data_IF_929687949614
#
_entry.id   IF_929687949614
#
_cell.length_a   1.000
_cell.length_b   1.000
_cell.length_c   1.000
_cell.angle_alpha   90.00
_cell.angle_beta   90.00
_cell.angle_gamma   90.00
#
_symmetry.space_group_name_H-M   'P 1'
#
loop_
_entity.id
_entity.type
_entity.pdbx_description
1 polymer ?
#
# COMPACT_ATOMS: atom_id res chain seq x y z
N UNK A 1 -3.87 69.87 33.42
CA UNK A 1 -5.41 70.04 32.02
C UNK A 1 -6.08 68.84 32.42
N UNK A 2 -7.32 68.49 33.04
CA UNK A 2 -8.38 68.03 32.43
C UNK A 2 -8.43 67.08 32.03
N UNK A 3 -8.77 65.65 32.78
CA UNK A 3 -9.64 64.46 32.45
C UNK A 3 -11.26 64.96 32.33
N UNK A 4 -12.21 64.09 30.70
CA UNK A 4 -13.45 63.81 30.79
C UNK A 4 -13.99 63.09 30.31
N UNK A 5 -14.95 62.71 30.56
CA UNK A 5 -16.04 61.27 29.61
C UNK A 5 -16.56 61.78 28.39
N UNK A 6 -16.71 60.38 27.48
CA UNK A 6 -18.01 60.48 27.03
C UNK A 6 -18.98 61.13 26.21
N UNK A 7 -20.02 60.99 25.42
CA UNK A 7 -19.91 59.91 24.12
C UNK A 7 -20.63 60.64 23.10
N UNK A 8 -21.55 59.73 21.91
CA UNK A 8 -21.16 59.62 20.54
C UNK A 8 -22.21 60.04 19.52
N UNK A 9 -22.36 59.80 18.27
CA UNK A 9 -23.41 59.32 17.61
C UNK A 9 -23.38 58.46 16.62
N UNK A 10 -24.28 57.89 16.41
CA UNK A 10 -24.71 57.09 15.55
C UNK A 10 -24.80 57.27 13.94
N UNK A 11 -25.06 55.21 13.08
CA UNK A 11 -25.58 55.47 12.03
C UNK A 11 -24.62 56.16 10.67
N UNK A 12 -24.74 54.59 9.85
CA UNK A 12 -24.26 54.74 8.13
C UNK A 12 -24.54 53.60 7.98
N UNK A 13 -25.82 53.32 7.30
CA UNK A 13 -25.50 51.88 6.64
C UNK A 13 -24.89 52.53 4.91
N UNK A 14 -24.20 51.57 4.47
CA UNK A 14 -24.11 50.56 3.22
C UNK A 14 -23.71 49.78 3.02
N UNK A 15 -24.60 48.20 2.65
CA UNK A 15 -25.06 47.33 1.57
C UNK A 15 -23.71 46.69 0.81
N UNK A 16 -23.44 45.38 1.47
CA UNK A 16 -23.09 44.11 0.79
C UNK A 16 -24.45 43.49 0.30
N UNK A 17 -24.42 43.16 -0.87
CA UNK A 17 -25.48 42.49 -1.61
C UNK A 17 -25.17 40.84 -1.37
N UNK A 18 -25.43 39.79 -1.15
CA UNK A 18 -25.74 38.24 -1.68
C UNK A 18 -27.46 37.85 -1.33
N UNK A 19 -27.58 37.74 -2.43
CA UNK A 19 -28.68 36.89 -3.03
C UNK A 19 -27.69 35.33 -2.86
N UNK A 20 -28.59 34.09 -2.86
CA UNK A 20 -29.34 33.51 -2.62
C UNK A 20 -29.44 31.93 -2.24
N UNK A 21 -29.80 31.60 -1.11
CA UNK A 21 -30.26 30.37 -1.31
C UNK A 21 -31.75 30.39 -0.59
N UNK A 22 -32.77 29.55 -1.18
CA UNK A 22 -34.09 29.22 -0.54
C UNK A 22 -34.34 27.97 -0.09
N UNK A 23 -35.46 27.94 0.78
CA UNK A 23 -35.35 27.45 2.35
C UNK A 23 -36.57 26.69 2.64
N UNK A 24 -36.62 25.61 3.49
CA UNK A 24 -37.36 25.71 5.24
C UNK A 24 -37.28 25.67 6.25
N UNK A 25 -37.20 26.14 7.16
CA UNK A 25 -38.75 26.68 7.71
C UNK A 25 -39.00 25.29 8.58
N UNK A 26 -40.02 25.35 9.69
CA UNK A 26 -38.78 25.82 10.35
C UNK A 26 -39.65 25.40 12.63
N UNK A 27 -39.26 26.04 13.51
CA UNK A 27 -39.45 26.01 15.35
C UNK A 27 -40.02 24.95 15.81
N UNK A 28 -38.86 24.72 16.15
CA UNK A 28 -39.06 25.36 17.85
C UNK A 28 -39.85 24.60 18.52
N UNK A 29 -39.31 23.86 19.98
CA UNK A 29 -39.47 24.70 21.61
C UNK A 29 -38.72 22.86 22.17
N UNK A 30 -38.25 23.57 23.23
CA UNK A 30 -37.28 22.89 24.54
C UNK A 30 -38.24 21.65 25.24
N UNK A 31 -37.72 21.27 26.27
CA UNK A 31 -37.88 19.81 26.53
C UNK A 31 -38.93 19.74 27.74
N UNK A 32 -38.92 18.51 28.06
CA UNK A 32 -38.25 17.88 28.98
C UNK A 32 -38.43 16.52 29.25
N UNK A 33 -37.67 15.91 30.65
CA UNK A 33 -37.32 14.68 31.51
C UNK A 33 -37.50 13.31 30.94
N UNK A 34 -36.50 12.44 30.84
CA UNK A 34 -36.59 11.64 32.12
C UNK A 34 -37.85 9.86 31.93
N UNK A 35 -37.64 9.21 31.19
CA UNK A 35 -37.49 7.54 32.00
C UNK A 35 -37.36 6.91 31.22
N UNK A 36 -36.44 6.14 32.07
CA UNK A 36 -36.32 4.51 31.95
C UNK A 36 -37.57 3.46 31.06
N UNK A 37 -36.63 2.46 30.35
CA UNK A 37 -37.59 1.27 30.20
C UNK A 37 -36.63 0.23 31.35
N UNK A 38 -37.32 -1.01 31.86
CA UNK A 38 -36.84 -2.05 32.56
C UNK A 38 -36.90 -3.12 31.81
N UNK A 39 -35.36 -4.07 32.00
CA UNK A 39 -35.20 -5.51 31.76
C UNK A 39 -36.29 -6.18 32.03
N UNK A 40 -36.34 -7.27 30.99
CA UNK A 40 -36.80 -8.74 31.47
C UNK A 40 -36.07 -9.82 30.46
N UNK A 41 -35.56 -10.14 31.62
CA UNK A 41 -35.07 -12.06 31.23
C UNK A 41 -35.78 -12.60 32.14
N UNK A 42 -35.40 -14.16 32.09
CA UNK A 42 -35.72 -14.86 31.22
C UNK A 42 -36.48 -16.43 32.00
N UNK A 43 -37.16 -17.21 31.63
CA UNK A 43 -37.12 -18.41 31.85
C UNK A 43 -38.42 -19.73 31.01
N UNK A 44 -38.50 -20.71 31.09
CA UNK A 44 -37.33 -21.94 30.44
C UNK A 44 -38.57 -23.12 29.76
N UNK A 45 -37.51 -24.15 29.45
CA UNK A 45 -37.34 -25.59 29.28
C UNK A 45 -38.49 -26.32 28.03
N UNK A 46 -37.44 -26.85 27.30
CA UNK A 46 -37.72 -28.25 26.98
C UNK A 46 -38.90 -28.58 25.99
N UNK A 47 -38.30 -29.53 25.09
CA UNK A 47 -37.37 -31.38 25.13
C UNK A 47 -37.77 -31.91 23.76
N UNK A 48 -36.29 -32.76 23.66
CA UNK A 48 -36.61 -34.18 22.91
C UNK A 48 -36.88 -33.98 21.18
N UNK A 49 -35.89 -34.45 20.54
CA UNK A 49 -35.75 -35.31 19.17
C UNK A 49 -36.21 -36.32 19.48
N UNK A 50 -36.90 -36.81 18.15
CA UNK A 50 -35.64 -38.33 17.61
C UNK A 50 -35.79 -38.48 15.86
N UNK A 51 -34.60 -38.76 15.67
CA UNK A 51 -34.13 -39.04 14.40
C UNK A 51 -35.05 -40.52 13.83
N UNK A 52 -35.34 -40.51 12.36
CA UNK A 52 -35.60 -41.25 11.52
C UNK A 52 -35.25 -40.72 9.24
N UNK A 53 -33.84 -41.67 9.55
CA UNK A 53 -33.80 -42.73 8.48
C UNK A 53 -34.40 -42.21 6.97
N UNK A 54 -33.41 -42.81 5.81
CA UNK A 54 -33.54 -42.73 4.20
C UNK A 54 -34.52 -43.92 3.89
N UNK A 55 -34.94 -43.55 2.84
CA UNK A 55 -35.04 -45.04 1.86
C UNK A 55 -35.01 -44.83 -0.20
N UNK A 56 -33.92 -45.69 0.00
CA UNK A 56 -33.77 -46.38 -1.38
C UNK A 56 -33.77 -45.79 -3.03
N UNK A 57 -32.93 -45.97 -3.99
CA UNK A 57 -33.28 -46.33 -5.23
C UNK A 57 -34.08 -47.84 -5.43
N UNK A 58 -34.48 -47.62 -6.85
CA UNK A 58 -33.94 -48.55 -7.76
C UNK A 58 -34.55 -47.61 -9.34
N UNK A 59 -34.55 -48.98 -10.41
CA UNK A 59 -32.85 -49.51 -11.23
C UNK A 59 -32.77 -49.02 -12.37
N UNK A 60 -31.61 -49.68 -12.54
CA UNK A 60 -31.02 -49.58 -14.22
C UNK A 60 -31.76 -50.41 -15.81
N UNK A 61 -31.38 -49.52 -16.50
CA UNK A 61 -31.90 -50.26 -17.92
C UNK A 61 -30.24 -50.16 -18.86
N UNK A 62 -30.54 -51.41 -19.22
CA UNK A 62 -29.34 -51.67 -20.41
C UNK A 62 -29.18 -51.15 -21.91
N UNK A 63 -28.21 -51.68 -22.31
CA UNK A 63 -27.89 -50.61 -24.21
C UNK A 63 -28.77 -51.00 -25.06
N UNK A 64 -28.68 -50.52 -26.14
CA UNK A 64 -27.35 -51.68 -27.17
C UNK A 64 -26.56 -50.26 -27.77
N UNK A 65 -25.41 -51.06 -28.31
CA UNK A 65 -24.44 -50.42 -29.26
C UNK A 65 -24.85 -50.15 -30.72
N UNK A 66 -24.02 -49.08 -30.99
CA UNK A 66 -23.68 -48.94 -32.29
C UNK A 66 -22.69 -47.91 -33.05
N UNK A 67 -21.41 -48.75 -33.77
CA UNK A 67 -20.84 -48.24 -34.80
C UNK A 67 -19.50 -46.72 -34.53
N UNK A 68 -18.12 -47.79 -34.15
CA UNK A 68 -16.68 -47.29 -34.18
C UNK A 68 -17.30 -46.35 -35.92
N UNK A 69 -16.68 -45.34 -35.33
CA UNK A 69 -15.83 -44.70 -36.74
C UNK A 69 -14.84 -43.99 -35.91
N UNK A 70 -13.96 -44.44 -36.14
CA UNK A 70 -12.33 -43.97 -35.98
C UNK A 70 -12.05 -42.28 -35.70
N UNK A 71 -12.23 -41.48 -35.47
CA UNK A 71 -11.59 -39.71 -35.22
C UNK A 71 -10.32 -40.17 -34.78
N UNK A 72 -9.37 -40.12 -35.46
CA UNK A 72 -7.88 -39.50 -34.52
C UNK A 72 -8.34 -38.83 -33.53
N UNK A 73 -7.77 -38.68 -32.21
CA UNK A 73 -7.79 -37.95 -31.17
C UNK A 73 -6.28 -36.90 -31.53
N UNK A 74 -6.60 -35.23 -32.14
CA UNK A 74 -5.71 -34.87 -31.80
C UNK A 74 -4.81 -34.51 -30.40
N UNK A 75 -3.46 -34.52 -30.35
CA UNK A 75 -3.00 -34.66 -29.43
C UNK A 75 -3.21 -33.13 -28.67
N UNK A 76 -3.61 -33.48 -27.78
CA UNK A 76 -3.79 -32.56 -26.53
C UNK A 76 -2.47 -32.18 -26.10
N UNK A 77 -1.49 -31.46 -25.92
CA UNK A 77 -0.30 -30.78 -25.78
C UNK A 77 -1.09 -30.18 -24.52
N UNK A 78 -0.99 -31.23 -23.30
CA UNK A 78 -0.83 -30.54 -21.88
C UNK A 78 0.41 -29.30 -21.93
N UNK A 79 -0.13 -28.33 -21.55
CA UNK A 79 0.31 -26.94 -21.23
C UNK A 79 1.58 -27.46 -20.00
N UNK A 80 3.01 -27.89 -20.41
CA UNK A 80 4.29 -28.22 -19.77
C UNK A 80 4.29 -27.29 -18.54
N UNK A 81 3.76 -27.69 -17.27
CA UNK A 81 3.98 -26.88 -16.35
C UNK A 81 5.12 -26.45 -16.05
N UNK A 82 5.63 -25.03 -16.23
CA UNK A 82 6.79 -24.43 -15.88
C UNK A 82 7.01 -24.85 -14.66
N UNK A 83 8.14 -25.53 -14.37
CA UNK A 83 8.89 -25.75 -13.70
C UNK A 83 8.69 -24.83 -12.27
N UNK A 84 8.40 -25.32 -11.39
CA UNK A 84 8.40 -24.22 -9.88
C UNK A 84 9.50 -23.50 -9.77
N UNK A 85 10.11 -22.41 -9.80
CA UNK A 85 11.04 -22.18 -9.30
C UNK A 85 11.49 -22.46 -7.94
N UNK A 86 12.80 -23.15 -8.05
CA UNK A 86 13.22 -23.60 -6.79
C UNK A 86 13.82 -22.37 -6.19
N UNK A 87 12.92 -21.72 -5.02
CA UNK A 87 12.99 -20.53 -4.19
C UNK A 87 14.39 -20.97 -2.97
N UNK A 88 15.04 -21.47 -3.13
CA UNK A 88 15.41 -22.70 -2.00
C UNK A 88 17.28 -22.41 -2.47
N UNK A 89 17.61 -21.17 -2.52
CA UNK A 89 18.78 -21.28 -2.19
C UNK A 89 19.15 -21.16 -0.22
N UNK A 90 20.31 -21.33 -0.07
CA UNK A 90 20.48 -21.14 1.30
C UNK A 90 20.47 -20.08 1.48
N UNK A 91 20.17 -19.38 2.66
CA UNK A 91 20.46 -18.25 3.82
C UNK A 91 21.72 -18.53 3.82
N UNK A 92 22.78 -17.47 3.46
CA UNK A 92 24.24 -17.79 4.05
C UNK A 92 24.26 -17.65 5.84
N UNK A 93 25.03 -18.33 6.24
CA UNK A 93 24.88 -18.78 7.62
C UNK A 93 25.55 -17.03 8.14
N UNK A 94 25.00 -16.64 9.51
CA UNK A 94 25.42 -15.47 9.75
C UNK A 94 26.44 -15.30 9.79
N UNK A 95 26.94 -14.20 8.55
CA UNK A 95 28.25 -13.59 8.74
C UNK A 95 27.73 -12.09 9.77
N UNK A 96 29.25 -12.52 10.48
CA UNK A 96 29.47 -11.34 11.63
C UNK A 96 28.75 -10.18 11.02
N UNK A 97 27.19 -9.30 11.78
CA UNK A 97 26.93 -8.40 12.09
C UNK A 97 27.39 -7.55 11.81
N UNK A 98 27.78 -6.52 10.80
CA UNK A 98 28.58 -5.31 10.51
C UNK A 98 28.35 -4.03 12.02
N UNK A 99 29.45 -3.69 12.44
CA UNK A 99 29.20 -2.53 13.62
C UNK A 99 27.96 -1.73 13.29
N UNK A 100 28.12 -1.28 11.61
CA UNK A 100 27.29 -0.17 11.79
C UNK A 100 25.40 -1.47 12.09
N UNK A 101 25.91 -2.09 11.28
CA UNK A 101 23.90 -2.84 11.41
C UNK A 101 23.51 -2.98 12.99
N UNK A 102 24.96 -3.16 13.98
CA UNK A 102 24.61 -3.14 15.07
C UNK A 102 24.35 -2.25 15.59
N UNK A 103 24.83 -0.77 15.25
CA UNK A 103 24.72 0.50 15.63
C UNK A 103 23.29 1.20 15.46
N UNK A 104 22.53 0.70 14.26
CA UNK A 104 21.18 1.00 13.92
C UNK A 104 20.45 0.13 14.94
N UNK A 105 20.52 -1.19 15.37
CA UNK A 105 19.66 -2.27 15.53
C UNK A 105 20.12 -1.61 17.32
N UNK A 106 20.94 -0.72 18.03
CA UNK A 106 21.03 -0.61 19.34
C UNK A 106 19.84 0.96 19.19
N UNK A 107 20.63 1.41 18.62
CA UNK A 107 19.48 3.10 17.91
C UNK A 107 18.22 2.51 18.05
N UNK A 108 17.30 1.44 17.53
CA UNK A 108 16.15 1.30 17.23
C UNK A 108 15.34 0.52 18.46
N UNK A 109 16.55 -0.22 19.50
CA UNK A 109 16.03 -0.58 20.96
C UNK A 109 16.11 0.73 22.09
N UNK A 110 16.59 1.72 21.64
CA UNK A 110 16.76 2.78 22.76
C UNK A 110 14.97 3.51 22.88
N UNK A 111 14.44 3.36 23.76
CA UNK A 111 12.59 3.93 23.90
C UNK A 111 12.42 5.25 23.33
N UNK A 112 11.79 5.35 22.82
CA UNK A 112 11.62 7.17 21.96
C UNK A 112 12.75 6.83 21.03
N UNK A 113 13.37 6.53 20.62
CA UNK A 113 14.18 6.13 18.88
C UNK A 113 13.13 6.20 18.15
N UNK A 114 12.26 6.37 17.42
CA UNK A 114 11.27 6.03 16.28
C UNK A 114 12.12 5.89 14.75
N UNK A 115 12.00 5.69 13.76
CA UNK A 115 12.16 5.55 12.31
C UNK A 115 12.85 7.12 12.18
N UNK A 116 11.65 8.02 12.20
CA UNK A 116 12.06 9.14 11.61
C UNK A 116 13.19 9.56 12.70
N UNK A 117 13.05 9.83 13.80
CA UNK A 117 13.93 10.58 14.80
C UNK A 117 15.87 9.57 14.20
N UNK A 118 15.30 8.47 14.28
CA UNK A 118 16.70 7.61 13.61
C UNK A 118 17.68 8.58 12.42
N UNK A 119 16.36 8.44 11.90
CA UNK A 119 16.92 8.88 10.24
C UNK A 119 17.41 10.45 10.02
N UNK A 120 17.09 10.93 10.87
CA UNK A 120 17.47 12.14 10.85
C UNK A 120 18.83 12.92 11.96
N UNK A 121 18.98 11.38 12.40
CA UNK A 121 20.22 11.66 13.56
C UNK A 121 21.41 11.17 12.33
N UNK A 122 21.21 9.97 11.81
CA UNK A 122 22.05 9.52 10.75
C UNK A 122 22.21 10.30 9.12
N UNK A 123 21.41 11.14 9.10
CA UNK A 123 21.19 12.54 8.22
C UNK A 123 22.44 13.52 8.68
N UNK A 124 22.25 13.76 9.93
CA UNK A 124 23.14 14.86 10.67
C UNK A 124 24.35 14.49 10.96
N UNK A 125 24.54 13.09 11.31
CA UNK A 125 26.25 12.48 12.04
C UNK A 125 26.34 11.62 10.97
N UNK A 126 25.42 10.61 10.19
CA UNK A 126 26.16 9.83 9.12
C UNK A 126 26.17 8.42 10.01
N UNK A 127 26.79 8.24 11.20
CA UNK A 127 26.98 6.94 11.18
C UNK A 127 26.97 6.95 13.29
N UNK A 128 26.63 5.56 13.49
CA UNK A 128 26.33 5.16 14.89
C UNK A 128 27.24 6.10 15.79
N UNK A 129 28.94 5.31 15.75
CA UNK A 129 29.95 6.13 16.69
C UNK A 129 29.97 7.96 16.64
N UNK A 130 29.54 8.34 15.37
CA UNK A 130 29.65 9.63 15.01
C UNK A 130 28.17 10.23 16.40
N UNK A 131 26.96 9.86 16.37
CA UNK A 131 26.12 9.97 17.34
C UNK A 131 25.88 9.50 18.55
N UNK A 132 27.26 8.62 19.12
CA UNK A 132 27.61 8.00 20.43
C UNK A 132 28.72 9.07 20.63
N UNK A 133 29.55 9.68 20.04
CA UNK A 133 30.30 10.56 20.31
C UNK A 133 29.93 11.94 20.39
N UNK A 134 28.45 11.89 19.60
CA UNK A 134 28.02 13.99 19.87
C UNK A 134 28.13 14.48 20.87
N UNK A 135 28.43 15.80 20.95
CA UNK A 135 28.43 16.22 22.13
C UNK A 135 26.91 16.46 22.23
N UNK A 136 26.37 16.99 23.53
CA UNK A 136 24.73 16.89 23.83
C UNK A 136 24.26 17.57 22.98
N UNK A 137 24.09 19.55 22.85
CA UNK A 137 24.07 20.37 22.73
C UNK A 137 23.98 20.43 20.53
N UNK A 138 24.61 18.94 20.12
CA UNK A 138 24.95 18.74 18.58
C UNK A 138 23.42 17.90 18.24
N UNK A 139 22.94 16.89 19.91
CA UNK A 139 22.21 15.91 19.32
C UNK A 139 20.52 16.64 19.35
N UNK A 140 20.69 17.66 20.84
CA UNK A 140 19.37 18.49 20.96
C UNK A 140 18.70 19.36 19.61
N UNK A 141 20.18 19.91 18.73
CA UNK A 141 19.08 20.60 17.88
C UNK A 141 18.58 20.30 16.58
N UNK A 142 19.00 18.61 16.94
CA UNK A 142 18.59 17.79 15.45
C UNK A 142 16.42 17.57 15.77
N UNK A 143 16.02 18.13 14.72
CA UNK A 143 14.83 18.51 14.73
C UNK A 143 13.70 17.22 15.16
N UNK A 144 13.17 17.21 16.07
CA UNK A 144 12.75 16.28 17.15
C UNK A 144 12.95 15.72 18.27
N UNK A 145 14.58 15.66 18.59
CA UNK A 145 15.18 15.26 19.55
C UNK A 145 15.05 16.12 20.62
N UNK A 146 15.38 17.49 20.99
CA UNK A 146 15.29 18.45 21.77
C UNK A 146 16.29 17.62 23.44
N UNK A 147 16.69 19.17 24.09
CA UNK A 147 17.36 18.18 25.13
C UNK A 147 17.45 17.20 25.65
N UNK A 148 15.74 17.26 26.44
CA UNK A 148 15.58 15.92 26.96
C UNK A 148 15.82 14.53 26.20
N UNK A 149 15.14 14.50 24.93
CA UNK A 149 15.71 13.60 24.40
C UNK A 149 17.19 12.78 24.17
N UNK A 150 17.56 13.90 23.85
CA UNK A 150 19.46 14.05 23.25
C UNK A 150 20.20 13.48 25.02
N UNK A 151 19.83 13.78 26.06
CA UNK A 151 20.48 13.32 27.62
C UNK A 151 19.63 11.75 27.49
N UNK A 152 18.90 11.51 27.22
CA UNK A 152 18.24 10.08 27.48
C UNK A 152 18.95 9.54 26.83
N UNK A 153 19.12 9.60 24.97
CA UNK A 153 19.73 9.00 24.27
C UNK A 153 21.25 8.96 24.57
N UNK A 154 21.98 9.71 25.09
CA UNK A 154 23.24 9.56 25.67
C UNK A 154 23.44 9.00 26.74
N UNK A 155 22.63 8.68 27.64
CA UNK A 155 22.77 7.65 28.67
C UNK A 155 22.28 6.36 28.00
N UNK A 156 21.81 6.34 27.73
CA UNK A 156 21.19 5.08 27.14
C UNK A 156 21.85 3.94 25.83
N UNK A 157 22.65 4.82 25.41
CA UNK A 157 23.96 4.93 24.31
C UNK A 157 25.14 4.31 25.14
N UNK A 158 25.36 4.28 26.35
CA UNK A 158 26.24 3.66 27.25
C UNK A 158 26.38 2.46 27.52
N UNK A 159 24.48 1.99 27.82
CA UNK A 159 24.52 1.03 28.71
C UNK A 159 23.45 0.40 27.65
N UNK A 160 23.48 0.43 26.69
CA UNK A 160 22.59 -0.70 26.00
C UNK A 160 23.49 -1.80 24.97
N UNK A 161 24.99 -2.24 24.86
CA UNK A 161 25.58 -3.52 24.85
C UNK A 161 25.03 -4.86 24.98
N UNK A 162 24.50 -4.63 26.05
CA UNK A 162 24.25 -5.76 26.78
C UNK A 162 22.26 -6.37 25.92
N UNK A 163 21.89 -5.41 25.98
CA UNK A 163 20.49 -5.58 25.34
C UNK A 163 20.49 -5.96 23.87
N UNK A 164 21.63 -5.15 22.98
CA UNK A 164 21.94 -5.74 21.52
C UNK A 164 22.33 -7.26 21.95
N UNK A 165 23.22 -7.38 22.46
CA UNK A 165 23.50 -9.07 22.34
C UNK A 165 22.35 -9.40 22.54
N UNK A 166 21.50 -9.62 23.71
CA UNK A 166 20.63 -10.45 24.03
C UNK A 166 19.21 -10.41 22.80
N UNK A 167 19.27 -9.07 22.24
CA UNK A 167 18.25 -9.08 20.62
C UNK A 167 18.79 -10.27 19.61
N UNK A 168 20.51 -9.85 19.29
CA UNK A 168 20.91 -10.52 18.16
C UNK A 168 20.87 -12.10 18.74
N UNK A 169 21.00 -12.59 20.00
CA UNK A 169 20.63 -14.24 20.41
C UNK A 169 19.22 -14.46 20.21
N UNK A 170 18.15 -13.62 20.37
CA UNK A 170 17.00 -14.08 20.25
C UNK A 170 16.19 -13.74 18.93
N UNK A 171 16.89 -13.50 18.20
CA UNK A 171 17.04 -12.93 16.47
C UNK A 171 17.46 -14.50 15.64
N UNK A 172 18.85 -14.68 16.13
CA UNK A 172 19.17 -16.04 15.67
C UNK A 172 18.45 -17.51 16.25
N UNK A 173 18.04 -17.07 17.28
CA UNK A 173 17.72 -18.45 17.53
C UNK A 173 15.65 -18.69 17.49
N UNK A 174 15.36 -17.24 16.71
CA UNK A 174 13.73 -17.49 15.73
C UNK A 174 14.48 -18.05 14.56
N UNK A 175 15.40 -18.44 14.05
CA UNK A 175 16.10 -18.54 12.83
C UNK A 175 15.93 -17.37 11.78
N UNK A 176 16.26 -16.55 12.33
CA UNK A 176 16.29 -15.12 11.74
C UNK A 176 17.71 -14.19 11.81
N UNK A 177 17.61 -13.09 10.53
CA UNK A 177 18.37 -12.49 10.81
C UNK A 177 18.37 -10.99 10.32
N UNK A 178 19.12 -10.11 10.66
CA UNK A 178 19.11 -8.76 10.24
C UNK A 178 18.99 -8.28 8.46
N UNK A 179 18.13 -7.21 8.26
CA UNK A 179 18.27 -6.22 7.34
C UNK A 179 18.39 -5.10 7.37
N UNK A 180 19.05 -4.04 7.20
CA UNK A 180 19.23 -2.78 7.60
C UNK A 180 19.01 -1.99 6.23
N UNK A 181 18.53 -0.63 6.71
CA UNK A 181 18.57 0.42 5.78
C UNK A 181 19.36 0.63 4.76
N UNK A 182 20.52 0.17 4.95
CA UNK A 182 21.87 0.93 4.77
C UNK A 182 22.63 -0.79 3.73
N UNK A 183 21.93 -2.04 4.09
CA UNK A 183 22.18 -3.39 2.62
C UNK A 183 21.49 -2.85 1.43
N UNK A 184 22.46 -3.54 0.88
CA UNK A 184 21.95 -3.68 -0.65
C UNK A 184 20.48 -4.57 -1.12
N UNK A 185 20.25 -5.60 0.17
CA UNK A 185 19.33 -6.38 0.12
C UNK A 185 18.01 -5.95 0.65
N UNK A 186 17.66 -4.45 1.22
CA UNK A 186 17.00 -3.87 2.06
C UNK A 186 15.67 -3.18 0.79
N UNK A 187 14.42 -3.57 0.64
CA UNK A 187 13.74 -2.97 -0.22
C UNK A 187 13.53 -1.56 -0.48
N UNK A 188 13.79 -1.57 -1.77
CA UNK A 188 14.26 -0.26 -2.30
C UNK A 188 12.82 0.90 -2.01
N UNK A 189 11.44 0.58 -2.80
CA UNK A 189 10.19 1.11 -2.23
C UNK A 189 10.29 1.40 -0.74
N UNK A 190 10.53 0.49 -0.02
CA UNK A 190 10.67 0.56 2.17
C UNK A 190 11.66 1.64 1.65
N UNK A 191 12.46 1.64 1.58
CA UNK A 191 13.51 2.59 1.76
C UNK A 191 12.95 4.02 1.49
N UNK A 192 12.45 4.16 0.35
CA UNK A 192 11.76 5.22 0.16
C UNK A 192 10.64 6.04 0.92
N UNK A 193 10.20 5.37 1.83
CA UNK A 193 9.01 6.23 2.39
C UNK A 193 9.26 6.86 3.66
N UNK A 194 8.51 7.79 4.15
CA UNK A 194 9.22 8.96 4.86
C UNK A 194 9.22 8.25 6.94
N UNK A 195 9.05 7.39 7.00
CA UNK A 195 9.25 6.49 8.34
C UNK A 195 9.76 5.24 7.93
N UNK A 196 10.67 5.28 7.11
CA UNK A 196 10.82 3.79 6.68
C UNK A 196 12.01 3.13 8.59
N UNK A 197 11.65 1.57 8.15
CA UNK A 197 12.30 1.17 9.77
C UNK A 197 13.92 0.78 9.25
N UNK A 198 14.73 1.56 10.18
CA UNK A 198 16.07 1.30 10.14
C UNK A 198 16.86 -0.27 10.18
N UNK A 199 15.85 -1.04 11.17
CA UNK A 199 16.20 -2.35 10.63
C UNK A 199 15.27 -3.22 10.97
N UNK A 200 15.00 -4.45 9.44
CA UNK A 200 14.05 -5.53 9.75
C UNK A 200 14.58 -6.81 10.34
N UNK A 201 13.87 -7.40 10.81
CA UNK A 201 14.22 -8.91 11.36
C UNK A 201 13.67 -9.64 10.13
N UNK A 202 14.23 -10.24 9.82
CA UNK A 202 13.68 -11.31 8.27
C UNK A 202 14.02 -12.90 8.58
N UNK A 203 13.24 -13.57 9.01
CA UNK A 203 12.91 -15.18 8.96
C UNK A 203 12.59 -15.57 7.17
N UNK A 204 13.29 -16.29 6.76
CA UNK A 204 13.43 -16.90 5.37
C UNK A 204 14.22 -15.80 4.63
N UNK A 205 13.99 -15.10 3.31
CA UNK A 205 15.03 -14.20 2.05
C UNK A 205 13.99 -13.25 1.77
N UNK A 206 14.75 -12.18 1.78
CA UNK A 206 14.09 -10.81 1.25
C UNK A 206 15.44 -11.27 0.05
N UNK A 207 14.47 -10.45 -1.24
CA UNK A 207 15.26 -10.90 -2.97
C UNK A 207 14.35 -9.77 -3.68
N UNK A 208 15.25 -8.07 -3.18
CA UNK A 208 14.42 -7.09 -3.97
C UNK A 208 14.43 -6.68 -5.20
N UNK A 209 16.01 -7.48 -5.79
CA UNK A 209 16.47 -7.25 -7.13
C UNK A 209 16.23 -8.54 -7.74
N UNK A 210 15.85 -9.66 -7.61
CA UNK A 210 15.30 -10.41 -8.50
C UNK A 210 13.77 -11.05 -8.10
N UNK A 211 13.09 -11.52 -7.53
CA UNK A 211 11.71 -12.66 -6.93
C UNK A 211 11.05 -11.92 -5.95
N UNK A 212 11.89 -10.16 -5.56
CA UNK A 212 10.59 -9.36 -4.61
C UNK A 212 10.26 -8.04 -5.58
N UNK A 213 10.74 -8.28 -7.15
CA UNK A 213 10.95 -7.13 -8.04
C UNK A 213 9.59 -6.69 -7.88
N UNK A 214 8.67 -7.05 -8.09
CA UNK A 214 7.16 -6.37 -8.44
C UNK A 214 5.77 -6.61 -7.58
N UNK A 215 6.11 -6.48 -6.16
CA UNK A 215 5.80 -6.63 -5.03
C UNK A 215 4.14 -5.81 -4.96
N UNK A 216 3.16 -6.68 -4.89
CA UNK A 216 1.99 -5.84 -4.83
C UNK A 216 1.07 -6.28 -3.45
N UNK A 217 0.81 -5.38 -2.70
CA UNK A 217 0.18 -5.63 -0.89
C UNK A 217 -1.09 -5.58 -1.63
N UNK A 218 -1.78 -7.38 -0.61
CA UNK A 218 -3.00 -7.86 -0.60
C UNK A 218 -3.60 -7.70 0.96
N UNK A 219 -4.81 -6.84 1.04
CA UNK A 219 -5.46 -6.59 2.69
C UNK A 219 -6.83 -6.65 2.31
N UNK A 220 -7.35 -7.36 3.63
CA UNK A 220 -8.92 -6.76 3.65
C UNK A 220 -9.20 -7.27 5.28
N UNK A 221 -10.32 -7.59 5.56
CA UNK A 221 -11.38 -7.85 6.43
C UNK A 221 -10.28 -9.85 7.70
N UNK A 222 -10.38 -9.31 8.67
CA UNK A 222 -9.84 -10.35 9.39
C UNK A 222 -11.29 -11.02 9.92
N UNK A 223 -12.72 -10.62 9.41
CA UNK A 223 -13.42 -10.75 9.37
C UNK A 223 -14.15 -10.96 7.79
N UNK A 224 -13.51 -11.80 7.29
CA UNK A 224 -14.25 -11.55 5.45
C UNK A 224 -15.06 -12.64 5.36
N UNK A 225 -15.92 -12.47 3.88
CA UNK A 225 -16.79 -13.46 3.74
C UNK A 225 -15.98 -14.93 3.35
N UNK A 226 -16.97 -15.62 2.85
CA UNK A 226 -16.56 -16.77 2.06
C UNK A 226 -16.26 -16.53 0.61
N UNK A 227 -16.63 -15.47 0.15
CA UNK A 227 -16.30 -14.65 -1.22
C UNK A 227 -14.85 -14.21 -0.95
N UNK A 228 -14.78 -13.02 -0.29
CA UNK A 228 -13.73 -12.49 0.14
C UNK A 228 -12.23 -13.50 0.36
N UNK A 229 -12.28 -14.79 0.85
CA UNK A 229 -11.36 -15.66 0.91
C UNK A 229 -10.92 -16.38 -0.61
N UNK A 230 -12.43 -16.96 -1.04
CA UNK A 230 -12.21 -17.23 -2.24
C UNK A 230 -11.14 -16.32 -3.32
N UNK A 231 -11.89 -14.88 -3.25
CA UNK A 231 -10.94 -14.07 -4.31
C UNK A 231 -9.54 -13.72 -3.96
N UNK A 232 -9.55 -13.31 -2.78
CA UNK A 232 -8.20 -13.62 -2.16
C UNK A 232 -7.17 -14.04 -2.83
N UNK A 233 -7.52 -15.78 -2.48
CA UNK A 233 -7.16 -16.76 -2.80
C UNK A 233 -6.79 -17.05 -4.50
N UNK A 234 -7.76 -16.56 -5.20
CA UNK A 234 -8.00 -16.47 -6.66
C UNK A 234 -6.85 -15.43 -7.54
N UNK A 235 -6.69 -14.15 -6.77
CA UNK A 235 -6.48 -13.11 -7.00
C UNK A 235 -4.85 -13.26 -6.70
N UNK A 236 -3.93 -13.29 -5.60
CA UNK A 236 -3.13 -13.87 -4.83
C UNK A 236 -2.21 -14.88 -5.70
N UNK A 237 -2.92 -16.55 -6.18
CA UNK A 237 -2.20 -17.33 -6.96
C UNK A 237 -2.38 -16.62 -8.22
N UNK A 238 -3.13 -16.22 -8.96
CA UNK A 238 -2.67 -15.82 -10.39
C UNK A 238 -1.86 -14.81 -10.36
N UNK A 239 -1.83 -13.71 -9.64
CA UNK A 239 -0.82 -12.57 -9.88
C UNK A 239 0.22 -13.56 -9.17
N UNK A 240 0.71 -14.05 -8.66
CA UNK A 240 1.61 -14.86 -8.00
C UNK A 240 2.52 -15.71 -9.09
N UNK A 241 1.74 -16.15 -10.25
CA UNK A 241 2.00 -16.97 -11.06
C UNK A 241 2.52 -16.14 -12.38
N UNK A 242 1.85 -14.64 -12.43
CA UNK A 242 2.78 -13.73 -13.18
C UNK A 242 3.71 -13.09 -12.89
N UNK A 243 4.33 -13.72 -11.77
CA UNK A 243 5.67 -13.41 -11.13
C UNK A 243 5.59 -12.10 -10.52
N UNK A 244 4.76 -11.32 -10.01
CA UNK A 244 4.47 -10.81 -8.58
C UNK A 244 4.88 -11.24 -7.24
N UNK A 245 5.06 -10.66 -6.23
CA UNK A 245 5.38 -10.57 -4.90
C UNK A 245 4.57 -10.61 -3.92
N UNK A 246 3.61 -11.10 -3.05
CA UNK A 246 2.35 -11.14 -2.64
C UNK A 246 2.83 -10.52 -1.35
N UNK A 247 2.81 -9.32 -1.01
CA UNK A 247 2.66 -8.66 0.74
C UNK A 247 1.65 -8.63 1.30
N UNK A 248 1.70 -9.17 2.37
CA UNK A 248 0.27 -8.47 3.36
C UNK A 248 0.61 -9.05 4.96
N UNK A 249 -0.20 -8.70 5.92
CA UNK A 249 0.01 -8.49 7.25
C UNK A 249 0.07 -9.73 7.83
N UNK A 250 -0.04 -11.25 7.49
CA UNK A 250 -0.70 -12.45 8.20
C UNK A 250 -1.78 -12.54 9.62
N UNK A 251 -2.57 -11.43 9.03
CA UNK A 251 -3.60 -11.53 9.93
C UNK A 251 -4.20 -13.17 9.33
N UNK A 252 -5.76 -13.27 10.54
CA UNK A 252 -6.72 -13.58 9.92
C UNK A 252 -7.80 -13.20 8.84
N UNK A 253 -8.20 -13.94 8.25
CA UNK A 253 -9.18 -13.57 6.96
C UNK A 253 -8.33 -13.43 5.90
N UNK A 254 -8.52 -12.04 4.88
CA UNK A 254 -7.79 -12.03 4.03
C UNK A 254 -6.49 -12.01 3.46
N UNK A 255 -5.79 -11.71 4.77
CA UNK A 255 -3.82 -11.90 4.55
C UNK A 255 -3.56 -13.39 4.80
N UNK A 256 -4.37 -14.11 5.47
CA UNK A 256 -4.24 -15.49 5.43
C UNK A 256 -4.58 -16.09 3.78
N UNK A 257 -5.56 -16.12 3.52
CA UNK A 257 -5.99 -16.32 2.26
C UNK A 257 -5.00 -15.94 1.30
N UNK A 258 -4.44 -14.77 0.98
CA UNK A 258 -3.61 -14.00 -0.18
C UNK A 258 -2.23 -14.86 0.18
N UNK A 259 -1.55 -15.10 1.13
CA UNK A 259 -0.27 -16.03 1.66
C UNK A 259 -0.85 -17.20 1.09
N UNK A 260 -1.50 -17.75 1.10
CA UNK A 260 -2.26 -19.27 0.87
C UNK A 260 -2.14 -19.44 -0.43
N UNK A 261 -2.92 -18.58 -1.28
CA UNK A 261 -3.31 -18.31 -2.42
C UNK A 261 -1.97 -18.34 -3.57
N UNK A 262 -1.29 -17.14 -3.03
CA UNK A 262 0.22 -17.30 -3.24
C UNK A 262 1.18 -18.73 -3.39
N UNK A 263 0.83 -19.19 -2.51
CA UNK A 263 2.35 -20.59 -1.98
C UNK A 263 1.60 -21.31 -2.78
N UNK A 264 0.28 -22.04 -2.57
CA UNK A 264 -0.58 -23.09 -3.55
C UNK A 264 -0.50 -22.38 -5.01
N UNK A 265 0.03 -21.68 -5.16
CA UNK A 265 0.66 -21.67 -6.84
C UNK A 265 1.67 -21.87 -7.14
N UNK A 266 2.60 -21.72 -6.28
CA UNK A 266 4.19 -21.76 -6.10
C UNK A 266 4.68 -21.18 -6.17
N UNK A 267 3.84 -19.94 -5.85
CA UNK A 267 4.27 -18.17 -5.77
C UNK A 267 5.38 -17.69 -4.67
N UNK A 268 5.39 -16.63 -4.76
CA UNK A 268 6.26 -15.68 -3.43
C UNK A 268 5.52 -15.27 -2.83
N UNK A 269 5.90 -15.11 -1.34
CA UNK A 269 4.76 -13.94 -0.13
C UNK A 269 5.87 -13.61 0.79
N UNK A 270 5.50 -12.49 0.99
CA UNK A 270 6.23 -11.68 2.06
C UNK A 270 5.04 -11.62 3.03
N UNK A 271 5.65 -12.11 4.63
CA UNK A 271 4.74 -11.70 5.58
C UNK A 271 4.91 -10.28 6.34
N UNK A 272 4.42 -9.43 6.87
CA UNK A 272 4.99 -8.29 7.32
C UNK A 272 4.27 -8.63 8.44
N UNK A 273 5.52 -8.75 10.13
CA UNK A 273 3.96 -8.77 11.41
C UNK A 273 3.68 -7.19 12.25
N UNK A 274 2.97 -7.62 12.89
CA UNK A 274 2.51 -6.50 13.59
C UNK A 274 3.09 -6.88 15.83
N UNK A 275 4.22 -7.52 15.08
CA UNK A 275 5.00 -8.50 16.68
C UNK A 275 6.71 -8.57 16.29
N UNK A 276 7.10 -8.62 17.22
CA UNK A 276 8.27 -9.24 17.55
C UNK A 276 8.18 -10.71 16.40
N UNK A 277 9.26 -11.00 15.76
CA UNK A 277 10.34 -12.14 15.07
C UNK A 277 9.97 -13.66 15.82
N UNK A 278 10.18 -13.26 17.05
CA UNK A 278 9.73 -14.86 17.78
C UNK A 278 8.56 -14.72 18.52
N UNK A 279 7.79 -13.86 17.88
CA UNK A 279 6.23 -14.22 18.48
C UNK A 279 5.17 -14.45 17.36
N UNK A 280 4.80 -15.48 17.27
CA UNK A 280 3.72 -15.84 16.01
C UNK A 280 2.16 -15.16 16.49
N UNK A 281 1.84 -14.24 15.75
CA UNK A 281 0.07 -13.80 15.81
C UNK A 281 -0.30 -13.69 14.56
N UNK A 282 -1.68 -14.35 14.45
CA UNK A 282 -2.16 -14.97 15.15
C UNK A 282 -1.33 -16.41 15.51
N UNK A 283 -1.63 -17.29 16.25
CA UNK A 283 -1.11 -18.57 16.78
C UNK A 283 -1.51 -19.67 15.91
N UNK A 284 -2.38 -19.97 14.74
CA UNK A 284 -3.02 -20.20 14.32
C UNK A 284 -2.24 -20.21 12.92
N UNK A 285 -1.17 -19.44 12.67
CA UNK A 285 -0.88 -19.48 11.08
C UNK A 285 0.72 -19.14 11.51
N UNK A 286 0.83 -19.61 12.42
CA UNK A 286 2.19 -20.46 12.82
C UNK A 286 3.05 -21.69 11.65
N UNK A 287 2.11 -22.26 10.83
CA UNK A 287 2.37 -23.46 9.93
C UNK A 287 2.70 -22.78 8.53
N UNK A 288 1.75 -21.49 8.65
CA UNK A 288 1.71 -20.66 7.47
C UNK A 288 3.08 -19.56 7.59
N UNK A 289 3.27 -18.86 8.70
CA UNK A 289 4.81 -18.72 8.68
C UNK A 289 5.93 -19.25 8.01
N UNK A 290 6.09 -20.42 8.70
CA UNK A 290 7.05 -21.53 8.69
C UNK A 290 7.31 -21.62 7.14
N UNK A 291 6.23 -22.48 6.48
CA UNK A 291 6.10 -22.52 4.86
C UNK A 291 6.28 -21.36 4.19
N UNK A 292 6.39 -20.20 4.72
CA UNK A 292 6.68 -18.61 3.71
C UNK A 292 8.01 -18.67 4.20
N UNK A 293 8.61 -19.00 5.42
CA UNK A 293 10.20 -18.51 5.73
C UNK A 293 11.15 -19.81 4.80
N UNK A 294 10.75 -20.85 4.83
CA UNK A 294 10.84 -21.92 4.57
C UNK A 294 11.05 -22.26 2.78
N UNK A 295 10.71 -21.43 2.16
CA UNK A 295 11.48 -21.11 0.78
C UNK A 295 10.50 -20.25 -0.15
N UNK A 296 9.46 -20.06 0.64
CA UNK A 296 8.47 -19.11 0.11
C UNK A 296 8.35 -17.44 -0.41
N UNK A 297 8.98 -17.29 0.20
CA UNK A 297 9.35 -15.75 1.15
C UNK A 297 10.62 -15.43 2.49
N UNK A 298 9.74 -14.44 3.29
CA UNK A 298 10.01 -13.81 4.10
C UNK A 298 8.97 -13.75 4.98
N UNK A 299 9.03 -14.07 6.60
CA UNK A 299 8.45 -13.02 7.36
C UNK A 299 9.54 -12.00 8.30
N UNK A 300 8.77 -10.91 8.07
CA UNK A 300 9.26 -10.04 8.90
C UNK A 300 9.01 -8.91 9.78
N UNK A 301 9.66 -8.63 10.68
CA UNK A 301 9.21 -7.62 11.61
C UNK A 301 10.31 -5.99 11.81
N UNK A 302 9.25 -5.18 12.25
CA UNK A 302 10.39 -3.80 12.65
C UNK A 302 10.60 -3.90 14.22
N UNK A 303 10.44 -4.65 15.17
CA UNK A 303 9.83 -4.62 16.24
C UNK A 303 10.64 -5.78 17.20
N UNK A 304 11.33 -5.42 18.08
CA UNK A 304 12.23 -6.15 19.10
C UNK A 304 11.62 -7.49 19.27
N UNK A 305 12.17 -8.93 18.91
CA UNK A 305 11.91 -9.85 18.83
C UNK A 305 11.23 -10.65 19.51
N UNK A 306 11.28 -10.09 20.57
CA UNK A 306 10.01 -10.69 22.22
C UNK A 306 8.77 -9.87 22.40
N UNK A 307 8.57 -8.69 20.94
CA UNK A 307 7.45 -7.79 21.16
C UNK A 307 5.91 -8.35 21.29
N UNK A 308 5.64 -8.95 22.06
CA UNK A 308 3.92 -9.45 21.63
C UNK A 308 3.09 -8.17 20.87
N UNK A 309 2.18 -9.22 20.82
CA UNK A 309 0.86 -8.46 19.94
C UNK A 309 -0.03 -7.52 20.64
N UNK A 310 0.60 -5.78 20.15
CA UNK A 310 -0.46 -5.13 20.68
C UNK A 310 -1.77 -4.45 19.85
N UNK A 311 -1.96 -3.83 20.17
CA UNK A 311 -3.18 -2.65 19.26
C UNK A 311 -3.11 -1.94 18.74
N UNK A 312 -1.92 -1.24 19.11
CA UNK A 312 -1.23 0.19 18.57
C UNK A 312 0.48 -0.62 17.43
N UNK A 313 0.19 -1.92 17.70
CA UNK A 313 1.61 -2.15 16.30
C UNK A 313 0.75 -2.41 15.20
N UNK A 314 0.21 -3.38 15.20
CA UNK A 314 -0.60 -3.41 13.84
C UNK A 314 -1.63 -2.09 12.94
N UNK A 315 -1.75 -1.05 13.40
CA UNK A 315 -1.58 0.25 12.42
C UNK A 315 -0.30 0.57 12.12
N UNK A 316 1.05 0.39 13.06
CA UNK A 316 1.89 1.18 12.78
C UNK A 316 2.78 0.17 11.77
N UNK A 317 2.14 -0.91 11.72
CA UNK A 317 3.13 -1.88 11.09
C UNK A 317 2.19 -1.59 9.11
N UNK A 318 1.17 -1.59 9.29
CA UNK A 318 0.82 -1.59 7.89
C UNK A 318 1.69 -0.42 6.94
N UNK A 319 2.05 0.37 7.08
CA UNK A 319 3.01 1.69 6.43
C UNK A 319 4.05 0.54 5.70
N UNK A 320 4.53 -0.41 6.63
CA UNK A 320 5.69 -1.22 5.69
C UNK A 320 4.92 -2.40 4.85
N UNK A 321 3.63 -2.46 4.84
CA UNK A 321 2.93 -3.08 4.17
C UNK A 321 3.03 -2.61 2.62
N UNK A 322 2.41 -1.18 2.43
CA UNK A 322 2.30 -0.67 1.57
C UNK A 322 3.90 -0.11 1.10
N UNK A 323 4.39 0.33 1.64
CA UNK A 323 5.93 0.65 2.00
C UNK A 323 6.65 -0.36 0.89
N UNK A 324 6.23 -1.45 0.60
CA UNK A 324 7.17 -2.50 0.38
C UNK A 324 7.06 -2.96 -1.15
N UNK A 325 5.13 -2.22 -1.43
CA UNK A 325 4.32 -2.52 -2.46
C UNK A 325 4.42 -1.83 -4.02
N UNK A 326 4.35 -2.10 -4.60
CA UNK A 326 4.21 -1.36 -5.76
C UNK A 326 2.87 -0.26 -5.73
N UNK A 327 1.88 -1.16 -5.05
CA UNK A 327 -0.03 -0.97 -5.24
C UNK A 327 -0.20 -1.28 -4.13
N UNK A 328 -1.63 -0.99 -3.66
CA UNK A 328 -2.42 -2.04 -2.60
C UNK A 328 -3.60 -2.39 -2.93
N UNK A 329 -3.97 -4.28 -3.07
CA UNK A 329 -5.38 -4.23 -3.73
C UNK A 329 -6.28 -4.63 -1.80
N UNK A 330 -7.05 -4.06 -1.97
CA UNK A 330 -8.46 -3.94 -1.14
C UNK A 330 -9.13 -5.07 -1.20
N UNK A 331 -9.15 -6.20 -0.87
CA UNK A 331 -10.36 -7.57 -1.26
C UNK A 331 -11.37 -7.29 -0.65
N UNK A 332 -11.35 -7.07 0.69
CA UNK A 332 -12.59 -7.18 1.39
C UNK A 332 -12.96 -6.26 2.77
N UNK A 333 -13.40 -5.03 2.94
CA UNK A 333 -12.87 -4.09 4.08
C UNK A 333 -14.45 -3.62 4.38
N UNK A 334 -14.77 -3.82 5.85
CA UNK A 334 -16.15 -3.00 6.34
C UNK A 334 -15.40 -1.59 6.25
N UNK A 335 -16.18 -0.78 7.19
CA UNK A 335 -15.87 1.14 7.07
C UNK A 335 -14.97 1.31 8.56
N UNK A 336 -14.45 -0.10 9.03
CA UNK A 336 -13.79 0.43 10.45
C UNK A 336 -12.58 -0.60 9.73
N UNK A 337 -12.74 -1.20 8.85
CA UNK A 337 -11.25 -2.25 8.86
C UNK A 337 -9.92 -1.77 8.84
N UNK A 338 -9.18 -2.32 9.64
CA UNK A 338 -7.94 -1.46 9.44
C UNK A 338 -7.44 -1.42 7.93
N UNK A 339 -7.55 -2.37 7.15
CA UNK A 339 -6.89 -2.72 5.73
C UNK A 339 -7.32 -1.70 4.93
N UNK A 340 -7.95 -0.61 5.12
CA UNK A 340 -8.62 0.47 4.86
C UNK A 340 -7.32 1.69 5.08
N UNK A 341 -6.70 1.69 6.37
CA UNK A 341 -5.74 2.32 7.03
C UNK A 341 -4.08 2.16 5.87
N UNK A 342 -3.83 0.96 5.69
CA UNK A 342 -3.03 0.40 4.38
C UNK A 342 -3.32 1.10 3.54
N UNK A 343 -4.67 1.27 3.02
CA UNK A 343 -4.95 2.00 1.58
C UNK A 343 -4.21 3.71 1.61
N UNK A 344 -4.95 4.15 2.85
CA UNK A 344 -4.39 5.68 3.03
C UNK A 344 -2.66 5.48 2.94
N UNK A 345 -2.32 4.55 3.76
CA UNK A 345 -0.92 5.16 3.60
C UNK A 345 -0.20 4.89 2.27
N UNK A 346 -0.46 4.00 1.74
CA UNK A 346 -0.61 3.75 0.07
C UNK A 346 -1.05 4.95 -0.67
N UNK A 347 -2.23 5.64 -0.43
CA UNK A 347 -2.05 6.56 -1.82
C UNK A 347 -1.29 7.81 -0.59
N UNK A 348 -2.19 8.48 0.30
CA UNK A 348 -1.66 9.54 1.03
C UNK A 348 -0.06 9.57 1.28
N UNK A 349 0.18 8.81 1.67
CA UNK A 349 1.90 8.84 2.54
C UNK A 349 2.76 8.76 1.46
N UNK A 350 2.89 7.64 0.38
CA UNK A 350 3.47 6.96 -0.42
C UNK A 350 3.43 7.06 -2.02
N UNK A 351 2.45 7.66 -1.97
CA UNK A 351 2.10 7.71 -3.78
C UNK A 351 2.03 6.46 -4.64
N UNK A 352 1.43 5.54 -4.16
CA UNK A 352 0.93 4.45 -4.13
C UNK A 352 -0.46 4.46 -5.17
N UNK A 353 -0.39 3.21 -5.86
CA UNK A 353 -1.71 2.70 -6.67
C UNK A 353 -2.66 2.26 -5.82
N UNK A 354 -3.62 2.34 -5.30
CA UNK A 354 -4.76 1.49 -4.92
C UNK A 354 -5.90 1.05 -5.32
N UNK A 355 -6.11 -0.01 -5.13
CA UNK A 355 -7.32 -1.23 -5.62
C UNK A 355 -8.34 -1.73 -4.79
N UNK A 356 -9.61 -1.92 -5.76
CA UNK A 356 -10.98 -2.57 -4.79
C UNK A 356 -11.44 -3.00 -5.71
N UNK A 357 -11.11 -4.72 -4.58
CA UNK A 357 -12.67 -5.42 -5.74
C UNK A 357 -13.84 -5.11 -4.98
N UNK A 358 -14.69 -5.28 -6.32
CA UNK A 358 -16.31 -4.84 -5.59
C UNK A 358 -16.72 -6.39 -5.12
N UNK A 359 -17.92 -5.78 -3.79
CA UNK A 359 -18.53 -6.66 -3.20
C UNK A 359 -19.61 -6.33 -3.57
N UNK A 360 -21.27 -6.81 -2.89
CA UNK A 360 -22.48 -7.42 -3.15
C UNK A 360 -22.80 -5.68 -2.14
N UNK A 361 -23.62 -4.72 -3.07
CA UNK A 361 -23.85 -3.12 -2.45
C UNK A 361 -24.21 -3.74 -0.86
N UNK A 362 -24.98 -4.13 -0.48
CA UNK A 362 -25.69 -4.94 1.06
C UNK A 362 -25.04 -5.57 1.50
N UNK A 363 -23.62 -5.31 1.49
CA UNK A 363 -22.67 -6.95 2.34
C UNK A 363 -21.71 -5.41 2.95
N UNK A 364 -22.19 -5.60 4.56
CA UNK A 364 -21.21 -4.52 5.18
C UNK A 364 -19.89 -4.88 5.33
N UNK A 365 -19.18 -6.20 4.90
CA UNK A 365 -17.86 -6.40 4.41
C UNK A 365 -17.36 -5.48 3.47
N UNK A 366 -18.46 -5.38 2.23
CA UNK A 366 -17.74 -4.53 0.91
C UNK A 366 -17.81 -2.65 1.11
N UNK A 367 -18.25 -2.30 1.77
CA UNK A 367 -19.15 -0.81 2.67
C UNK A 367 -17.53 0.28 2.55
N UNK A 368 -16.78 -0.31 2.74
CA UNK A 368 -15.45 0.07 2.98
C UNK A 368 -14.72 0.17 1.64
N UNK A 369 -14.65 -0.94 1.09
CA UNK A 369 -14.06 -1.17 -0.13
C UNK A 369 -14.76 -0.30 -0.92
N UNK A 370 -16.13 -0.22 -1.39
CA UNK A 370 -16.80 0.75 -2.11
C UNK A 370 -16.70 1.78 -1.93
N UNK A 371 -16.92 2.69 -0.54
CA UNK A 371 -16.10 3.70 -0.13
C UNK A 371 -14.44 4.16 -1.00
N UNK A 372 -13.41 3.14 -0.33
CA UNK A 372 -12.16 3.18 -1.50
C UNK A 372 -12.61 3.62 -2.71
N UNK A 373 -13.50 3.10 -3.47
CA UNK A 373 -13.90 3.05 -5.05
C UNK A 373 -14.30 4.52 -5.26
N UNK A 374 -15.73 5.29 -4.36
CA UNK A 374 -15.85 6.23 -4.68
C UNK A 374 -14.78 7.20 -4.54
N UNK A 375 -13.98 7.07 -3.72
CA UNK A 375 -12.83 8.33 -3.38
C UNK A 375 -11.50 7.86 -4.73
N UNK A 376 -11.63 7.02 -5.29
CA UNK A 376 -10.92 7.03 -6.76
C UNK A 376 -10.01 6.26 -6.88
N UNK A 377 -10.00 5.26 -6.11
CA UNK A 377 -9.58 3.35 -6.00
C UNK A 377 -10.25 2.79 -6.91
N UNK A 378 -8.63 2.22 -7.88
CA UNK A 378 -9.02 1.79 -9.38
C UNK A 378 -10.33 0.51 -8.96
N UNK A 379 -11.07 -0.03 -9.56
CA UNK A 379 -11.93 -0.73 -9.50
C UNK A 379 -11.46 -1.92 -10.31
N UNK A 380 -11.30 -3.24 -9.83
CA UNK A 380 -10.50 -4.38 -10.45
C UNK A 380 -11.53 -5.62 -10.09
N UNK A 381 -11.69 -6.51 -11.33
CA UNK A 381 -12.52 -7.53 -11.34
C UNK A 381 -11.81 -8.71 -11.53
N UNK A 382 -10.57 -8.54 -11.75
CA UNK A 382 -9.89 -9.83 -13.02
C UNK A 382 -8.33 -9.29 -12.17
N UNK A 383 -7.75 -10.28 -12.24
CA UNK A 383 -5.83 -9.95 -11.81
C UNK A 383 -5.27 -9.26 -13.01
N UNK A 384 -5.99 -9.53 -14.52
CA UNK A 384 -5.47 -8.71 -14.92
C UNK A 384 -5.74 -7.35 -14.85
N UNK A 385 -6.74 -6.68 -14.31
CA UNK A 385 -6.67 -5.19 -13.79
C UNK A 385 -5.63 -4.88 -13.00
N UNK A 386 -5.23 -5.34 -12.14
CA UNK A 386 -4.09 -5.24 -11.20
C UNK A 386 -3.00 -4.90 -12.31
N UNK A 387 -2.46 -5.74 -13.13
CA UNK A 387 -1.73 -5.97 -13.91
C UNK A 387 -1.44 -4.69 -14.65
N UNK A 388 -2.63 -4.15 -15.01
CA UNK A 388 -2.42 -3.32 -16.44
C UNK A 388 -2.43 -1.78 -15.31
N UNK A 389 -3.11 -1.83 -14.21
CA UNK A 389 -2.71 -0.59 -12.89
C UNK A 389 -1.26 -0.48 -12.68
N UNK A 390 -0.69 -1.80 -11.84
CA UNK A 390 0.41 -1.74 -12.05
C UNK A 390 1.33 -1.11 -13.42
N UNK A 391 1.23 -1.81 -14.15
CA UNK A 391 2.06 -1.53 -15.49
C UNK A 391 2.91 -0.42 -16.05
N UNK A 392 1.64 0.80 -15.69
CA UNK A 392 2.23 2.42 -15.91
C UNK A 392 3.10 2.50 -15.10
N UNK A 393 2.97 2.57 -13.50
CA UNK A 393 3.82 2.27 -12.71
C UNK A 393 5.14 1.55 -12.83
N UNK A 394 5.54 0.68 -12.72
CA UNK A 394 6.34 -0.46 -12.71
C UNK A 394 7.19 -0.30 -14.24
N UNK A 395 6.25 0.44 -15.43
CA UNK A 395 7.42 1.19 -16.12
C UNK A 395 8.27 2.04 -15.85
N UNK A 396 7.86 3.20 -14.86
CA UNK A 396 8.67 3.71 -14.30
C UNK A 396 9.82 3.67 -13.55
N UNK A 397 9.72 2.80 -12.59
CA UNK A 397 9.91 2.20 -11.47
C UNK A 397 11.80 0.97 -11.89
N UNK A 398 11.08 0.78 -13.18
CA UNK A 398 12.16 -0.37 -13.35
C UNK A 398 12.40 -0.58 -15.00
N UNK A 399 12.65 0.74 -15.75
CA UNK A 399 13.21 0.77 -16.87
C UNK A 399 12.97 -0.34 -17.67
N UNK A 400 11.57 -1.29 -18.06
CA UNK A 400 11.69 -2.26 -18.87
C UNK A 400 10.28 -2.12 -19.79
N UNK A 401 11.05 -1.99 -20.90
CA UNK A 401 10.08 -1.97 -22.02
C UNK A 401 8.91 -3.48 -22.34
N UNK A 402 7.77 -3.32 -22.71
CA UNK A 402 6.58 -4.06 -23.25
C UNK A 402 7.37 -4.60 -24.47
N UNK A 403 8.01 -3.75 -25.52
CA UNK A 403 8.43 -3.71 -26.35
C UNK A 403 8.91 -5.41 -27.11
N UNK A 404 9.91 -6.40 -26.04
CA UNK A 404 10.32 -7.39 -26.05
C UNK A 404 9.85 -8.22 -25.78
N UNK A 405 8.27 -8.45 -25.11
CA UNK A 405 7.55 -9.80 -24.90
C UNK A 405 5.97 -9.26 -25.52
N UNK A 406 5.43 -8.02 -26.64
CA UNK A 406 4.60 -8.58 -27.12
C UNK A 406 4.66 -7.52 -28.51
N UNK A 407 6.23 -8.41 -29.25
CA UNK A 407 6.05 -8.37 -30.62
C UNK A 407 5.55 -9.55 -31.35
N UNK A 408 4.50 -9.60 -30.89
CA UNK A 408 3.60 -10.47 -31.87
C UNK A 408 3.96 -10.35 -33.47
N UNK A 409 4.74 -10.52 -34.40
CA UNK A 409 4.83 -9.87 -36.04
C UNK A 409 3.67 -10.12 -36.66
N UNK A 410 2.13 -10.72 -36.54
CA UNK A 410 1.07 -10.21 -36.86
C UNK A 410 0.15 -9.12 -36.75
N UNK A 411 0.42 -8.23 -35.14
CA UNK A 411 -0.34 -7.63 -35.23
C UNK A 411 0.10 -5.67 -35.62
N UNK A 412 0.22 -5.57 -36.67
CA UNK A 412 -0.15 -4.32 -37.14
C UNK A 412 -1.33 -3.23 -36.19
N UNK A 413 -0.24 -2.35 -35.43
CA UNK A 413 -1.25 -1.65 -34.98
C UNK A 413 -2.40 -0.60 -35.34
N UNK A 414 -3.74 -1.29 -34.38
CA UNK A 414 -4.76 -0.14 -35.43
C UNK A 414 -4.75 1.30 -35.48
N UNK A 415 -3.30 1.98 -35.13
CA UNK A 415 -2.97 3.34 -35.13
C UNK A 415 -1.40 3.46 -34.71
N UNK A 416 -0.49 3.29 -36.48
CA UNK A 416 0.73 4.48 -37.20
C UNK A 416 0.28 5.33 -36.70
N UNK A 417 0.21 5.99 -36.00
CA UNK A 417 0.50 7.46 -35.73
C UNK A 417 1.73 7.59 -34.88
N UNK A 418 3.12 7.98 -35.50
CA UNK A 418 4.34 7.77 -34.84
C UNK A 418 3.87 9.11 -33.57
N UNK A 419 4.64 8.72 -32.87
CA UNK A 419 4.39 9.77 -31.33
C UNK A 419 5.49 10.81 -32.23
N UNK A 420 4.67 12.10 -31.40
CA UNK A 420 5.42 13.68 -32.13
C UNK A 420 6.39 13.87 -31.29
N UNK A 421 7.66 14.08 -32.09
CA UNK A 421 8.84 14.58 -31.92
C UNK A 421 9.06 15.44 -30.75
N UNK A 422 9.49 15.41 -29.68
CA UNK A 422 9.62 16.25 -28.48
C UNK A 422 10.91 17.30 -28.73
N UNK A 423 11.37 16.77 -30.09
CA UNK A 423 12.57 17.79 -30.18
C UNK A 423 12.38 19.18 -32.00
N UNK A 424 11.07 19.30 -32.04
CA UNK A 424 10.32 20.09 -32.81
C UNK A 424 8.79 20.45 -32.80
N UNK A 425 9.09 21.94 -32.64
CA UNK A 425 7.71 22.29 -32.28
C UNK A 425 6.27 21.83 -33.12
N UNK A 426 5.30 21.25 -33.55
CA UNK A 426 4.57 21.18 -34.48
C UNK A 426 4.00 22.83 -34.82
N UNK A 427 3.25 22.74 -36.34
CA UNK A 427 3.16 24.01 -36.79
C UNK A 427 2.23 25.06 -35.94
N UNK A 428 1.15 24.25 -35.02
CA UNK A 428 0.49 24.71 -34.66
C UNK A 428 1.22 25.13 -33.06
N UNK A 429 1.94 24.85 -32.17
CA UNK A 429 2.45 24.95 -31.66
C UNK A 429 3.60 26.12 -31.91
N UNK A 430 4.35 26.83 -33.40
CA UNK A 430 5.01 27.11 -33.58
C UNK A 430 3.91 28.44 -33.76
N UNK A 431 2.44 28.50 -34.36
CA UNK A 431 1.80 29.81 -34.38
C UNK A 431 1.40 30.10 -32.50
N UNK A 432 1.48 29.46 -32.22
CA UNK A 432 1.32 29.59 -30.31
C UNK A 432 2.24 30.58 -30.17
N UNK A 433 3.15 29.96 -29.84
CA UNK A 433 4.83 30.76 -29.37
C UNK A 433 5.06 32.25 -30.68
N UNK A 434 4.34 32.24 -31.55
CA UNK A 434 4.61 33.27 -32.51
C UNK A 434 3.39 34.45 -32.11
N UNK A 435 2.55 34.04 -31.70
CA UNK A 435 1.09 35.04 -30.70
C UNK A 435 1.32 35.19 -29.50
N UNK A 436 2.36 34.67 -28.89
CA UNK A 436 2.52 35.48 -27.57
C UNK A 436 4.10 36.00 -27.83
N UNK A 437 4.23 36.84 -28.60
CA UNK A 437 5.65 38.45 -28.67
C UNK A 437 4.97 38.94 -27.65
N UNK A 438 3.41 39.16 -27.32
CA UNK A 438 3.03 40.15 -26.00
C UNK A 438 2.42 38.69 -24.86
N UNK A 439 2.03 39.12 -23.73
CA UNK A 439 1.54 38.52 -23.05
C UNK A 439 0.07 37.81 -23.06
N UNK A 440 -0.30 37.41 -23.49
CA UNK A 440 -2.08 36.73 -23.82
C UNK A 440 -2.67 35.90 -22.97
N UNK A 441 -3.97 35.80 -23.19
CA UNK A 441 -4.87 34.85 -22.29
C UNK A 441 -4.98 33.69 -23.54
N UNK A 442 -5.70 32.30 -23.60
CA UNK A 442 -5.66 31.09 -23.41
C UNK A 442 -7.07 31.50 -24.80
N UNK A 443 -8.03 32.29 -24.67
CA UNK A 443 -9.04 32.61 -24.92
C UNK A 443 -8.93 33.82 -26.05
N UNK A 444 -7.98 34.47 -25.93
CA UNK A 444 -7.45 35.69 -27.20
C UNK A 444 -6.35 34.91 -27.86
N UNK A 445 -5.73 33.90 -27.70
CA UNK A 445 -5.19 33.18 -28.27
C UNK A 445 -6.02 32.37 -29.24
N UNK A 446 -7.11 31.55 -28.85
CA UNK A 446 -8.40 30.97 -29.19
C UNK A 446 -8.99 31.68 -30.73
N UNK A 447 -9.18 32.98 -30.14
CA UNK A 447 -9.81 34.09 -31.06
C UNK A 447 -8.37 34.06 -32.42
N UNK A 448 -7.69 34.38 -32.19
CA UNK A 448 -6.53 35.09 -32.60
C UNK A 448 -6.37 34.18 -34.00
N UNK A 449 -6.40 32.49 -33.69
CA UNK A 449 -5.58 31.62 -34.24
C UNK A 449 -6.87 30.95 -35.14
N UNK A 450 -8.06 31.82 -34.96
CA UNK A 450 -9.75 30.38 -34.78
C UNK A 450 -9.44 28.91 -34.69
N UNK A 451 -9.45 29.10 -33.70
CA UNK A 451 -8.96 27.98 -33.06
C UNK A 451 -9.93 27.71 -31.80
N UNK A 452 -10.40 26.00 -31.71
CA UNK A 452 -10.84 25.50 -30.43
C UNK A 452 -10.10 26.13 -29.37
N UNK A 453 -11.11 26.64 -28.07
CA UNK A 453 -10.55 26.67 -27.15
C UNK A 453 -9.63 25.40 -25.95
N UNK A 454 -10.37 24.51 -26.11
CA UNK A 454 -9.94 23.44 -25.35
C UNK A 454 -8.57 22.86 -26.49
N UNK A 455 -8.29 23.32 -27.83
CA UNK A 455 -7.52 22.84 -28.27
C UNK A 455 -6.10 23.56 -27.83
N UNK A 456 -6.45 24.93 -27.68
CA UNK A 456 -5.37 25.69 -27.42
C UNK A 456 -4.81 25.87 -26.03
N UNK A 457 -5.69 25.71 -25.12
CA UNK A 457 -5.07 24.94 -23.82
C UNK A 457 -4.54 23.58 -23.68
N UNK A 458 -4.55 22.66 -24.16
CA UNK A 458 -3.94 21.16 -24.60
C UNK A 458 -2.33 21.89 -24.79
N UNK A 459 -2.45 22.18 -26.13
CA UNK A 459 -0.69 22.53 -26.82
C UNK A 459 -0.22 23.65 -25.86
N UNK A 460 -1.14 25.14 -25.03
CA UNK A 460 -0.12 25.46 -24.48
C UNK A 460 0.11 25.23 -22.61
N UNK A 461 -0.36 23.85 -22.42
CA UNK A 461 -0.04 22.90 -21.43
C UNK A 461 1.19 22.29 -21.92
N UNK A 462 1.30 21.65 -23.33
CA UNK A 462 2.32 20.70 -23.53
C UNK A 462 3.40 22.10 -24.18
N UNK A 463 3.92 23.12 -24.27
CA UNK A 463 4.76 24.13 -24.67
C UNK A 463 4.75 24.92 -23.01
N UNK A 464 4.36 24.52 -22.10
CA UNK A 464 4.92 24.72 -20.45
C UNK A 464 5.59 24.02 -19.59
N UNK A 465 4.93 22.65 -20.16
CA UNK A 465 6.11 21.36 -20.28
C UNK A 465 7.05 21.38 -20.66
N UNK A 466 7.33 21.42 -22.23
CA UNK A 466 8.57 21.56 -22.72
C UNK A 466 9.85 22.87 -22.23
N UNK A 467 8.88 23.75 -21.42
CA UNK A 467 9.65 24.89 -21.23
C UNK A 467 9.57 26.12 -21.84
N UNK A 468 8.84 26.36 -23.03
CA UNK A 468 8.72 27.23 -24.31
C UNK A 468 8.17 28.32 -23.98
N UNK A 469 6.77 28.35 -22.80
CA UNK A 469 5.59 29.21 -22.56
C UNK A 469 5.77 29.22 -21.15
N UNK A 470 5.72 30.18 -20.42
CA UNK A 470 4.92 30.24 -19.07
C UNK A 470 3.97 30.78 -18.82
N UNK A 471 3.01 30.39 -17.67
CA UNK A 471 2.09 31.72 -17.10
C UNK A 471 2.31 32.25 -16.17
N UNK A 472 1.85 33.74 -16.31
CA UNK A 472 1.88 35.14 -15.61
C UNK A 472 0.14 35.18 -15.08
N UNK A 473 -0.31 34.58 -14.24
CA UNK A 473 -1.60 34.87 -14.22
C UNK A 473 -2.70 34.24 -14.93
N UNK A 474 -3.26 35.09 -15.35
CA UNK A 474 -4.60 34.68 -16.63
C UNK A 474 -3.99 34.79 -17.89
N UNK A 475 -2.67 35.17 -18.45
CA UNK A 475 -1.77 35.40 -19.24
C UNK A 475 -0.66 34.46 -19.81
N UNK A 476 -0.52 33.90 -20.91
CA UNK A 476 0.84 33.18 -21.06
C UNK A 476 2.14 33.73 -21.68
N UNK A 477 2.98 33.82 -21.51
CA UNK A 477 3.97 34.70 -22.19
C UNK A 477 5.47 33.69 -22.36
N UNK A 478 5.65 33.75 -23.61
CA UNK A 478 7.34 33.12 -23.93
C UNK A 478 8.39 33.12 -23.10
N UNK A 479 8.96 32.53 -23.65
CA UNK A 479 10.60 31.87 -22.28
C UNK A 479 11.01 32.59 -23.00
#
# INVERSE_FOLDING_TARGET
MSSSCEPPPAAGRSMSTRTNAPPWAGASSSPPDARTPPSCTPRPSSTTTPSRMCPSQPPSRSSPASSNTTRTPATASTPASSPARAWTEPVAAPADISEHARGLLALTLIKGMGPVRIARLIEAFGTYDRIAGAPHAALARVPGIGDKTAAALLRDLRTIGPEVDRELESIDRAGAHIVTIADENYPALLRAIPAAPPVLTVRGRLAPHDLDRYPIAMVGSRECTHYGVEQAARFAGSLARSGLTIVSGGARGIDTAAHRGAMDAGGRTIAVLGCGIAKCYPPENAALFDRIADGHGAVISELPSDTGPSRDNFPARNRIISGLALGVLVIEAGRKSGALITARHAADDHGREVMGLPGRVDSPASEGTHDLLRQGAHLVCEPSDVIAVLEGHARHLHAGTHDAITTDPARAPLFDAPPPDLGGLTDLQRAIVTALAEPRTADDLAESLDLDAGKIRSELTMLEIAGRVRRAGSRFERV
#
